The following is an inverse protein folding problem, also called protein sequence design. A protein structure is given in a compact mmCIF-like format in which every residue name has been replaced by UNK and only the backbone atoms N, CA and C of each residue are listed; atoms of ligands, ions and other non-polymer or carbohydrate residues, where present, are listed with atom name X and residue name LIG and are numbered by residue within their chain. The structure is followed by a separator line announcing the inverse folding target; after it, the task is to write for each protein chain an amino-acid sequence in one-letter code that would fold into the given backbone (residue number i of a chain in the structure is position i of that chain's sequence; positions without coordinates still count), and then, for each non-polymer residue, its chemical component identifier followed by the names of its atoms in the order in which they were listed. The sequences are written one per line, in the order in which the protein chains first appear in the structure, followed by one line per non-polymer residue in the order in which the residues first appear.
data_IF_613528408619
#
_entry.id   IF_613528408619
#
_cell.length_a   1.000
_cell.length_b   1.000
_cell.length_c   1.000
_cell.angle_alpha   90.00
_cell.angle_beta   90.00
_cell.angle_gamma   90.00
#
_symmetry.space_group_name_H-M   'P 1'
#
loop_
_entity.id
_entity.type
_entity.pdbx_description
1 polymer ?
#
# COMPACT_ATOMS: atom_id res chain seq x y z
N UNK A 1 9.26 -4.54 12.85
CA UNK A 1 9.87 -3.73 12.97
C UNK A 1 10.20 -2.71 13.80
N UNK A 2 11.09 -1.71 14.48
CA UNK A 2 11.10 -0.86 15.61
C UNK A 2 10.38 0.77 14.95
N UNK A 3 10.08 1.43 15.86
CA UNK A 3 9.12 2.58 15.59
C UNK A 3 10.06 3.73 15.05
N UNK A 4 11.12 3.86 14.66
CA UNK A 4 11.86 4.54 14.27
C UNK A 4 12.06 4.56 13.06
N UNK A 5 12.13 3.16 12.59
CA UNK A 5 12.06 2.87 11.07
C UNK A 5 11.14 2.75 10.77
N UNK A 6 9.80 2.46 11.08
CA UNK A 6 8.68 2.89 10.62
C UNK A 6 8.58 4.34 10.35
N UNK A 7 8.62 5.35 11.16
CA UNK A 7 8.89 7.21 11.29
C UNK A 7 9.47 7.44 10.03
N UNK A 8 10.84 6.69 9.56
CA UNK A 8 11.03 6.60 8.22
C UNK A 8 10.61 6.60 7.17
N UNK A 9 10.14 5.25 6.82
CA UNK A 9 9.45 4.67 6.08
C UNK A 9 8.42 5.44 5.58
N UNK A 10 7.34 5.95 6.36
CA UNK A 10 6.34 6.68 6.42
C UNK A 10 6.84 8.12 5.58
N UNK A 11 7.48 9.20 6.29
CA UNK A 11 8.24 9.92 5.87
C UNK A 11 8.71 10.12 3.81
N UNK A 12 9.02 9.20 3.74
CA UNK A 12 9.21 8.49 2.48
C UNK A 12 8.66 8.35 1.79
N UNK A 13 7.69 7.37 2.28
CA UNK A 13 6.37 7.28 1.88
C UNK A 13 5.50 8.37 1.48
N UNK A 14 5.32 9.58 2.25
CA UNK A 14 4.63 11.11 2.30
C UNK A 14 5.13 11.76 1.31
N UNK A 15 7.09 11.89 1.05
CA UNK A 15 7.55 12.42 0.35
C UNK A 15 7.72 12.44 -1.33
N UNK A 16 7.33 11.18 -1.68
CA UNK A 16 6.90 10.27 -2.76
C UNK A 16 5.84 11.46 -3.39
N UNK A 17 4.77 10.83 -2.60
CA UNK A 17 3.38 12.09 -2.81
C UNK A 17 3.57 13.81 -2.58
N UNK A 18 4.81 14.22 -2.17
CA UNK A 18 4.91 15.51 -2.13
C UNK A 18 4.33 16.27 -0.89
N UNK A 19 4.17 15.15 0.71
CA UNK A 19 3.74 15.07 1.46
C UNK A 19 4.79 15.40 2.17
N UNK A 20 5.17 16.84 3.09
CA UNK A 20 6.42 17.14 3.51
C UNK A 20 6.16 17.29 5.04
N UNK A 21 5.41 17.13 5.38
CA UNK A 21 5.38 17.47 7.23
C UNK A 21 5.97 15.72 7.66
N UNK A 22 6.04 15.92 8.88
CA UNK A 22 6.10 14.61 9.50
C UNK A 22 4.52 13.75 9.96
N UNK A 23 4.69 12.75 9.68
CA UNK A 23 3.62 11.83 10.41
C UNK A 23 2.57 12.18 11.78
N UNK A 24 1.69 12.23 12.01
CA UNK A 24 1.07 12.36 13.27
C UNK A 24 1.43 10.60 14.62
N UNK A 25 1.49 11.23 15.59
CA UNK A 25 1.72 10.23 16.48
C UNK A 25 0.65 9.37 16.04
N UNK A 26 -0.96 8.88 15.55
CA UNK A 26 -1.73 8.50 15.31
C UNK A 26 -1.67 7.88 14.28
N UNK A 27 -1.39 8.26 13.06
CA UNK A 27 -0.68 7.75 11.92
C UNK A 27 0.36 6.69 12.05
N UNK A 28 1.43 7.45 12.95
CA UNK A 28 2.21 5.91 13.92
C UNK A 28 1.45 4.65 14.32
N UNK A 29 1.00 5.45 15.25
CA UNK A 29 0.14 3.92 15.63
C UNK A 29 -0.52 3.02 14.81
N UNK A 30 -1.25 3.87 13.85
CA UNK A 30 -2.29 3.06 13.11
C UNK A 30 -1.36 2.18 11.91
N UNK A 31 -0.22 2.64 11.73
CA UNK A 31 0.52 2.02 10.52
C UNK A 31 1.66 0.77 11.64
N UNK A 32 1.55 0.86 12.69
CA UNK A 32 2.51 0.17 13.77
C UNK A 32 1.20 -1.12 13.76
N UNK A 33 -0.02 -0.55 14.14
CA UNK A 33 -0.77 -1.81 14.61
C UNK A 33 -1.30 -2.71 13.04
N UNK A 34 -1.20 -1.82 11.69
CA UNK A 34 -1.39 -2.18 10.45
C UNK A 34 -0.34 -3.78 9.98
N UNK A 35 0.71 -3.44 10.62
CA UNK A 35 1.90 -4.33 10.02
C UNK A 35 2.06 -5.58 11.12
N UNK A 36 1.55 -5.35 12.37
CA UNK A 36 1.01 -6.14 13.26
C UNK A 36 -0.16 -7.41 12.95
N UNK A 37 -0.66 -7.22 12.06
CA UNK A 37 -2.00 -7.96 11.42
C UNK A 37 -1.67 -8.91 10.92
N UNK A 38 -2.03 -10.54 11.70
CA UNK A 38 -1.84 -11.39 11.26
C UNK A 38 -2.42 -11.75 9.56
N UNK A 39 -3.42 -11.11 9.01
CA UNK A 39 -4.23 -11.17 8.08
C UNK A 39 -4.95 -9.84 7.45
N UNK A 40 -4.49 -9.08 6.67
CA UNK A 40 -4.81 -7.83 6.31
C UNK A 40 -6.39 -7.80 5.02
N UNK A 41 -7.44 -7.36 5.54
CA UNK A 41 -8.40 -7.08 4.77
C UNK A 41 -8.81 -6.18 3.97
N UNK A 42 -9.85 -5.78 3.33
CA UNK A 42 -10.55 -4.74 3.06
C UNK A 42 -11.11 -3.52 3.75
N UNK A 43 -11.47 -3.43 5.41
CA UNK A 43 -11.76 -2.71 5.75
C UNK A 43 -10.67 -2.61 7.25
N UNK A 44 -9.40 -3.41 7.01
CA UNK A 44 -8.19 -3.07 7.88
C UNK A 44 -7.52 -1.95 7.09
N UNK A 45 -7.12 -1.88 5.53
CA UNK A 45 -6.91 -1.12 4.43
C UNK A 45 -7.97 0.13 4.48
N UNK A 46 -9.15 0.02 4.45
CA UNK A 46 -9.93 1.64 4.88
C UNK A 46 -10.23 2.08 6.08
N UNK A 47 -9.57 1.41 7.20
CA UNK A 47 -9.67 2.53 8.53
C UNK A 47 -7.58 2.79 8.05
N UNK A 48 -6.39 1.75 7.23
CA UNK A 48 -5.47 2.96 7.23
C UNK A 48 -5.82 3.76 6.35
N UNK A 49 -6.20 3.76 5.33
CA UNK A 49 -6.73 4.94 4.51
C UNK A 49 -7.65 5.92 5.15
N UNK A 50 -8.38 6.07 6.00
CA UNK A 50 -8.97 7.10 6.75
C UNK A 50 -8.38 7.66 7.61
N UNK A 51 -7.15 7.28 8.09
CA UNK A 51 -6.17 8.13 9.35
C UNK A 51 -5.23 8.60 8.06
N UNK A 52 -4.50 8.34 6.87
CA UNK A 52 -3.51 8.65 6.25
C UNK A 52 -4.36 9.87 5.76
N UNK A 53 -5.80 9.57 4.74
CA UNK A 53 -6.37 10.34 3.87
C UNK A 53 -7.92 10.56 4.12
N UNK A 54 -8.14 11.14 5.64
CA UNK A 54 -9.86 11.42 5.39
C UNK A 54 -10.60 11.37 4.38
N UNK A 55 -11.23 11.09 4.15
CA UNK A 55 -13.10 11.08 3.19
C UNK A 55 -12.13 10.34 2.09
N UNK A 56 -11.14 10.05 1.50
CA UNK A 56 -10.80 8.76 0.71
C UNK A 56 -11.93 7.45 0.82
N UNK A 57 -12.29 7.60 -0.54
CA UNK A 57 -12.86 5.86 -0.12
C UNK A 57 -12.60 4.53 -1.04
N UNK A 58 -12.91 2.97 -0.80
CA UNK A 58 -13.21 2.21 -2.16
C UNK A 58 -13.86 2.95 -2.97
N UNK A 59 -13.45 2.43 -3.92
CA UNK A 59 -14.02 2.95 -5.54
C UNK A 59 -14.91 1.88 -5.84
N UNK A 60 -15.77 1.39 -5.12
CA UNK A 60 -16.29 0.55 -5.20
C UNK A 60 -17.68 0.13 -5.85
N UNK A 61 -18.10 1.22 -6.35
CA UNK A 61 -19.17 1.50 -7.09
C UNK A 61 -19.44 2.60 -8.30
N UNK A 62 -19.83 2.53 -8.92
CA UNK A 62 -20.52 3.06 -10.56
C UNK A 62 -19.67 4.43 -10.38
N UNK A 63 -18.96 5.13 -11.36
CA UNK A 63 -18.71 6.67 -11.51
C UNK A 63 -17.74 6.97 -10.47
N UNK A 64 -17.19 6.33 -9.70
CA UNK A 64 -16.45 6.69 -8.47
C UNK A 64 -14.76 6.48 -9.45
N UNK A 65 -14.53 7.00 -11.13
CA UNK A 65 -13.49 6.93 -11.92
C UNK A 65 -12.31 7.87 -11.42
N UNK A 66 -11.11 7.91 -11.60
CA UNK A 66 -10.11 8.76 -10.57
C UNK A 66 -9.34 8.54 -12.13
N UNK A 67 -8.25 9.91 -11.75
CA UNK A 67 -7.58 10.13 -12.88
C UNK A 67 -5.23 9.94 -11.85
N UNK A 68 -4.62 8.98 -12.36
CA UNK A 68 -3.41 9.47 -11.85
C UNK A 68 -2.55 9.94 -12.75
N UNK A 69 -2.34 11.28 -13.13
CA UNK A 69 -1.72 11.74 -14.05
C UNK A 69 -2.31 10.99 -15.39
N UNK A 70 -1.31 11.12 -16.29
CA UNK A 70 -1.69 10.51 -17.39
C UNK A 70 -2.31 9.20 -17.65
N UNK A 71 -2.49 8.45 -16.48
CA UNK A 71 -3.11 6.93 -16.66
C UNK A 71 -4.19 6.94 -15.72
N UNK A 72 -5.14 6.25 -16.47
CA UNK A 72 -6.25 5.54 -16.05
C UNK A 72 -6.53 4.83 -15.88
N UNK A 73 -6.50 4.06 -13.90
CA UNK A 73 -6.98 3.04 -13.72
C UNK A 73 -8.03 2.44 -14.06
N UNK A 74 -8.65 1.57 -13.65
CA UNK A 74 -9.82 1.17 -13.86
C UNK A 74 -10.90 1.44 -13.36
N UNK A 75 -12.39 1.79 -13.87
CA UNK A 75 -13.27 2.58 -13.85
C UNK A 75 -13.70 1.87 -12.13
N UNK A 76 -14.55 2.71 -11.60
CA UNK A 76 -14.79 2.25 -10.18
C UNK A 76 -16.37 1.47 -10.69
N UNK A 77 -16.25 0.45 -9.55
CA UNK A 77 -17.38 -0.38 -9.34
C UNK A 77 -17.10 -1.86 -8.84
N UNK A 78 -17.93 -2.38 -8.41
CA UNK A 78 -18.04 -4.21 -7.70
C UNK A 78 -16.54 -5.01 -7.90
N UNK A 79 -16.50 -4.65 -9.12
CA UNK A 79 -15.07 -5.49 -9.80
C UNK A 79 -13.61 -5.08 -9.01
N UNK A 80 -13.77 -3.76 -8.32
CA UNK A 80 -12.35 -3.53 -7.91
C UNK A 80 -12.66 -3.60 -6.45
N UNK A 81 -13.59 -3.96 -5.70
CA UNK A 81 -13.64 -4.72 -4.37
C UNK A 81 -13.13 -5.90 -4.09
N UNK A 82 -13.71 -7.34 -5.41
CA UNK A 82 -13.50 -7.96 -5.43
C UNK A 82 -11.72 -8.66 -6.32
N UNK A 83 -11.18 -7.62 -7.06
CA UNK A 83 -9.85 -7.78 -7.57
C UNK A 83 -9.02 -7.41 -6.09
N UNK A 84 -9.20 -6.47 -5.02
CA UNK A 84 -8.22 -5.99 -3.82
C UNK A 84 -8.15 -7.05 -3.22
N UNK A 85 -9.50 -8.59 -2.94
CA UNK A 85 -9.85 -9.01 -2.04
C UNK A 85 -8.80 -10.15 -2.32
N UNK A 86 -9.16 -11.16 -3.81
CA UNK A 86 -8.81 -11.48 -4.11
C UNK A 86 -6.84 -11.72 -4.15
N UNK A 87 -6.43 -10.41 -4.11
CA UNK A 87 -5.24 -9.80 -4.12
C UNK A 87 -4.79 -9.85 -2.66
N UNK A 88 -5.10 -9.27 -1.31
CA UNK A 88 -4.71 -9.80 -0.41
C UNK A 88 -4.89 -11.51 0.17
N UNK A 89 -5.96 -12.05 -0.68
CA UNK A 89 -5.82 -13.85 0.06
C UNK A 89 -4.31 -14.10 -0.68
N UNK A 90 -4.03 -13.62 -1.86
CA UNK A 90 -3.05 -13.70 -2.50
C UNK A 90 -2.11 -13.22 -1.85
N UNK A 91 -1.70 -12.55 -1.19
CA UNK A 91 -0.71 -11.70 -0.17
C UNK A 91 -0.71 -12.91 0.98
N UNK A 92 -1.69 -13.02 1.49
CA UNK A 92 -1.44 -14.15 2.55
C UNK A 92 -1.18 -15.52 2.40
N UNK A 93 -1.30 -15.99 1.33
CA UNK A 93 -1.05 -17.25 0.88
C UNK A 93 0.68 -17.33 0.05
N UNK A 94 1.22 -16.11 0.35
CA UNK A 94 2.49 -15.79 -0.53
C UNK A 94 2.88 -16.42 -1.47
N UNK A 95 1.65 -16.40 -2.39
CA UNK A 95 1.62 -16.80 -3.80
C UNK A 95 2.17 -16.13 -4.97
N UNK A 96 2.59 -14.24 -4.52
CA UNK A 96 3.26 -13.94 -5.18
C UNK A 96 3.87 -12.88 -4.63
N UNK A 97 4.93 -12.43 -5.22
CA UNK A 97 5.85 -11.77 -4.43
C UNK A 97 5.53 -10.19 -4.13
N UNK A 98 6.21 -9.98 -3.12
CA UNK A 98 5.77 -8.51 -2.95
C UNK A 98 5.66 -6.84 -3.21
N UNK A 99 6.85 -7.58 -4.98
CA UNK A 99 6.75 -6.91 -5.97
C UNK A 99 5.33 -6.56 -7.16
N UNK A 100 5.37 -8.31 -7.03
CA UNK A 100 4.14 -7.93 -8.05
C UNK A 100 2.69 -7.28 -7.50
N UNK A 101 2.44 -7.98 -6.18
CA UNK A 101 1.35 -7.07 -5.10
C UNK A 101 1.57 -5.67 -5.18
N UNK A 102 2.37 -4.82 -4.99
CA UNK A 102 2.38 -3.77 -4.98
C UNK A 102 1.88 -3.11 -6.70
N UNK A 103 2.82 -3.44 -7.78
CA UNK A 103 2.43 -3.05 -8.76
C UNK A 103 1.14 -3.88 -9.52
N UNK A 104 0.19 -4.30 -9.20
CA UNK A 104 -0.99 -4.58 -9.15
C UNK A 104 -2.04 -3.82 -8.04
N UNK A 105 -1.60 -3.20 -7.20
CA UNK A 105 -2.24 -2.44 -6.41
C UNK A 105 -2.44 -1.28 -6.80
N UNK A 106 -1.38 -0.58 -7.77
CA UNK A 106 -1.21 0.62 -8.03
C UNK A 106 -1.49 0.94 -9.26
N UNK A 107 -1.93 -0.25 -10.20
CA UNK A 107 -2.78 -0.88 -11.51
C UNK A 107 -4.45 -0.63 -11.03
N UNK A 108 -4.86 -1.47 -10.10
CA UNK A 108 -6.17 -1.36 -9.45
C UNK A 108 -6.49 -0.31 -8.96
N UNK A 109 -5.24 0.28 -8.27
CA UNK A 109 -5.91 1.99 -7.53
C UNK A 109 -7.51 1.79 -6.68
N UNK A 110 -7.42 1.30 -5.79
CA UNK A 110 -8.83 0.74 -5.50
C UNK A 110 -9.25 1.74 -4.93
N UNK A 111 -8.90 3.25 -4.30
CA UNK A 111 -9.54 4.10 -3.21
C UNK A 111 -9.38 5.78 -4.53
N UNK A 112 -10.24 6.40 -3.70
CA UNK A 112 -10.42 7.51 -4.34
C UNK A 112 -8.39 8.76 -4.45
N UNK A 113 -8.71 8.47 -3.49
CA UNK A 113 -6.83 8.60 -3.12
C UNK A 113 -6.31 7.87 -1.75
N UNK A 114 -4.81 8.04 -1.40
CA UNK A 114 -3.63 7.35 -0.91
C UNK A 114 -3.57 6.23 -1.11
N UNK A 115 -3.69 5.62 -2.33
CA UNK A 115 -3.24 4.35 -3.06
C UNK A 115 -2.04 4.56 -2.75
N UNK A 116 -0.95 5.58 -3.25
CA UNK A 116 0.48 4.84 -3.32
C UNK A 116 1.06 4.43 -1.83
N UNK A 117 0.37 5.57 -0.52
CA UNK A 117 0.63 5.30 0.68
C UNK A 117 0.45 3.69 1.33
N UNK A 118 -1.14 3.68 1.03
CA UNK A 118 -1.52 2.10 1.33
C UNK A 118 -1.14 0.97 0.17
N UNK A 119 -0.89 1.12 -0.30
CA UNK A 119 0.31 -0.14 -1.59
C UNK A 119 1.19 0.07 -0.79
N UNK A 120 2.28 0.96 -0.53
CA UNK A 120 3.49 1.09 0.01
C UNK A 120 3.50 0.38 1.45
N UNK A 121 2.76 0.45 2.39
CA UNK A 121 2.28 0.01 3.66
C UNK A 121 1.73 -1.67 3.54
N UNK A 122 1.23 -1.80 2.53
CA UNK A 122 0.71 -3.36 2.62
C UNK A 122 2.21 -3.80 1.92
N UNK A 123 2.61 -3.67 1.24
CA UNK A 123 4.17 -4.11 0.36
C UNK A 123 4.94 -4.27 1.60
N UNK A 124 5.14 -2.83 2.86
CA UNK A 124 5.96 -3.14 3.96
C UNK A 124 5.20 -4.76 4.62
N UNK A 125 4.35 -4.88 4.95
CA UNK A 125 3.84 -5.83 5.69
C UNK A 125 3.87 -6.87 4.95
N UNK A 126 4.23 -7.21 3.86
CA UNK A 126 4.46 -8.88 3.43
C UNK A 126 5.84 -8.77 3.41
N UNK A 127 6.68 -7.55 3.53
CA UNK A 127 8.23 -7.99 3.01
C UNK A 127 8.62 -8.16 5.02
N UNK A 128 8.08 -7.48 6.00
CA UNK A 128 8.13 -7.88 6.95
C UNK A 128 8.14 -9.58 7.39
N UNK A 129 6.78 -10.46 6.77
CA UNK A 129 6.24 -11.72 7.03
C UNK A 129 7.43 -12.54 6.29
N UNK A 130 7.48 -12.71 5.38
CA UNK A 130 8.70 -12.86 4.32
C UNK A 130 10.18 -12.83 5.19
N UNK A 131 10.68 -11.89 6.21
CA UNK A 131 11.40 -11.89 6.98
C UNK A 131 12.71 -11.25 5.71
N UNK A 132 12.65 -10.49 5.04
CA UNK A 132 12.72 -9.98 3.99
C UNK A 132 14.04 -8.80 4.52
N UNK A 133 14.98 -8.91 4.63
CA UNK A 133 15.89 -8.00 5.09
C UNK A 133 16.43 -6.70 3.94
N UNK A 134 15.91 -6.54 2.76
CA UNK A 134 16.04 -5.86 2.21
C UNK A 134 14.96 -4.70 2.67
N UNK A 135 13.86 -4.28 3.28
CA UNK A 135 13.09 -4.15 4.04
C UNK A 135 14.26 -2.67 4.78
N UNK A 136 15.17 -3.14 5.44
CA UNK A 136 15.49 -2.55 5.93
C UNK A 136 16.18 -1.70 4.79
N UNK A 137 16.50 -1.11 3.59
CA UNK A 137 17.05 -0.19 2.89
C UNK A 137 16.27 0.88 2.67
N UNK A 138 15.06 0.52 2.80
CA UNK A 138 14.08 1.37 2.43
C UNK A 138 13.04 1.24 1.48
N UNK A 139 12.03 1.63 1.34
CA UNK A 139 11.04 1.15 0.01
C UNK A 139 11.88 1.36 -1.19
N UNK A 140 11.90 2.54 -1.39
CA UNK A 140 13.08 3.44 -3.18
C UNK A 140 13.84 2.54 -3.16
N UNK A 141 15.38 1.83 -2.72
CA UNK A 141 16.24 1.30 -2.85
C UNK A 141 15.89 -0.08 -3.13
N UNK A 142 14.77 -0.91 -2.20
CA UNK A 142 14.31 -1.86 -2.44
C UNK A 142 13.46 -2.48 -3.68
N UNK A 143 12.32 -1.13 -3.95
CA UNK A 143 11.96 -1.65 -4.90
C UNK A 143 12.37 -1.09 -6.53
N UNK A 144 13.57 -0.72 -6.50
CA UNK A 144 14.53 -0.35 -7.65
C UNK A 144 15.01 -1.77 -7.97
N UNK A 145 15.78 -2.35 -6.89
CA UNK A 145 16.12 -3.49 -7.25
C UNK A 145 15.26 -5.17 -7.52
N UNK A 146 14.13 -4.70 -6.84
CA UNK A 146 12.95 -5.61 -6.96
C UNK A 146 12.49 -5.32 -8.77
N UNK A 147 12.32 -4.29 -8.83
CA UNK A 147 12.30 -4.12 -10.84
C UNK A 147 13.58 -4.13 -11.96
N UNK A 148 14.01 -4.52 -11.23
CA UNK A 148 15.98 -5.48 -11.84
C UNK A 148 15.95 -6.27 -12.14
N UNK A 149 15.09 -6.87 -11.06
CA UNK A 149 15.34 -8.86 -11.34
C UNK A 149 14.00 -9.27 -12.08
N UNK A 150 12.76 -8.04 -12.27
CA UNK A 150 11.96 -9.05 -12.93
C UNK A 150 11.45 -8.36 -14.77
N UNK A 151 12.64 -7.41 -14.70
CA UNK A 151 13.09 -6.80 -16.24
C UNK A 151 14.36 -7.17 -16.74
N UNK A 152 14.59 -8.66 -16.02
CA UNK A 152 15.80 -9.75 -17.19
C UNK A 152 14.64 -10.87 -17.71
#
# INVERSE_FOLDING_TARGET
MNRAKLIDFIIVSNAIEKIMHPPSGEQTDIAASFLELDVITIPDLERFVDHFQPGAKLRDQPGMDVRVGNHVPWVGGLHIAKHLEHMLITCRLGTFTPFWIHREYETLHPFTDCNGRSGRILWLWQMEREGRKMAQMGFLQTWYYQSLEVGK
#
